data_IF_434289844089
#
_entry.id   IF_434289844089
#
_cell.length_a   1.000
_cell.length_b   1.000
_cell.length_c   1.000
_cell.angle_alpha   90.00
_cell.angle_beta   90.00
_cell.angle_gamma   90.00
#
_symmetry.space_group_name_H-M   'P 1'
#
loop_
_entity.id
_entity.type
_entity.pdbx_description
1 polymer ?
#
# COMPACT_ATOMS: atom_id res chain seq x y z
N UNK A 1 2.32 22.70 14.23
CA UNK A 1 2.58 21.38 13.46
C UNK A 1 1.34 20.45 13.56
N UNK A 2 0.90 19.68 12.30
CA UNK A 2 -0.32 19.14 12.05
C UNK A 2 -0.06 17.66 13.05
N UNK A 3 -0.63 17.61 13.97
CA UNK A 3 -0.71 17.02 15.20
C UNK A 3 -2.13 15.76 14.42
N UNK A 4 -1.30 14.53 14.58
CA UNK A 4 -1.99 13.38 14.17
C UNK A 4 -3.26 13.03 14.65
N UNK A 5 -4.31 12.66 14.11
CA UNK A 5 -5.45 12.74 15.33
C UNK A 5 -5.54 10.69 15.06
N UNK A 6 -5.96 10.02 16.30
CA UNK A 6 -5.90 8.75 16.12
C UNK A 6 -7.69 8.45 16.55
N UNK A 7 -8.81 7.86 15.96
CA UNK A 7 -10.36 7.38 16.03
C UNK A 7 -10.06 6.02 15.41
N UNK A 8 -11.41 5.50 15.44
CA UNK A 8 -11.73 3.90 14.92
C UNK A 8 -13.24 4.06 14.20
N UNK A 9 -13.15 3.04 13.39
CA UNK A 9 -14.57 2.71 12.79
C UNK A 9 -15.02 0.78 12.91
N UNK A 10 -15.84 0.87 13.02
CA UNK A 10 -16.19 -0.86 13.40
C UNK A 10 -16.66 -1.56 11.96
N UNK A 11 -15.75 -2.14 11.44
CA UNK A 11 -15.65 -2.49 9.56
C UNK A 11 -17.12 -3.74 9.91
N UNK A 12 -17.46 -3.25 8.70
CA UNK A 12 -19.18 -3.82 8.05
C UNK A 12 -18.59 -5.32 8.01
N UNK A 13 -17.85 -6.11 7.70
CA UNK A 13 -17.26 -7.18 7.13
C UNK A 13 -17.58 -8.42 8.63
N UNK A 14 -16.84 -8.19 9.62
CA UNK A 14 -16.76 -8.88 11.02
C UNK A 14 -17.29 -8.04 12.20
N UNK A 15 -17.47 -6.64 12.39
CA UNK A 15 -17.40 -6.18 13.79
C UNK A 15 -16.31 -5.60 14.24
N UNK A 16 -15.36 -6.11 13.37
CA UNK A 16 -14.37 -5.62 14.29
C UNK A 16 -13.73 -4.05 14.53
N UNK A 17 -13.05 -3.68 15.34
CA UNK A 17 -12.40 -2.11 15.48
C UNK A 17 -11.11 -1.77 14.70
N UNK A 18 -11.68 -1.13 13.60
CA UNK A 18 -10.43 -0.63 12.88
C UNK A 18 -9.54 0.67 13.23
N UNK A 19 -8.51 0.87 13.79
CA UNK A 19 -8.25 2.11 14.75
C UNK A 19 -7.90 3.05 13.21
N UNK A 20 -7.81 4.26 13.13
CA UNK A 20 -7.95 5.00 12.16
C UNK A 20 -6.58 6.50 12.38
N UNK A 21 -5.74 6.90 11.54
CA UNK A 21 -5.31 8.06 11.70
C UNK A 21 -5.28 8.87 10.97
N UNK A 22 -5.33 10.47 10.95
CA UNK A 22 -5.67 11.11 10.55
C UNK A 22 -4.57 13.02 10.04
N UNK A 23 -4.07 13.03 9.38
CA UNK A 23 -3.11 14.52 9.40
C UNK A 23 -4.37 15.24 8.66
N UNK A 24 -5.46 16.02 9.13
CA UNK A 24 -6.14 16.86 8.34
C UNK A 24 -5.63 18.64 8.89
N UNK A 25 -4.71 19.00 9.12
CA UNK A 25 -4.70 20.48 9.65
C UNK A 25 -4.06 20.75 8.32
N UNK A 26 -5.42 21.45 7.76
CA UNK A 26 -4.93 21.66 5.95
C UNK A 26 -6.21 22.49 5.55
N UNK A 27 -5.81 23.95 5.64
CA UNK A 27 -6.78 24.98 5.25
C UNK A 27 -6.95 25.20 3.57
N UNK A 28 -8.10 24.98 3.62
CA UNK A 28 -8.62 24.81 2.03
C UNK A 28 -7.93 24.06 1.65
N UNK A 29 -8.49 22.70 1.84
CA UNK A 29 -7.80 21.52 1.13
C UNK A 29 -8.11 21.31 -0.27
N UNK A 30 -7.45 20.85 -1.06
CA UNK A 30 -7.65 20.25 -2.78
C UNK A 30 -7.91 19.10 -2.94
N UNK A 31 -7.88 18.03 -2.03
CA UNK A 31 -8.07 16.79 -2.16
C UNK A 31 -8.09 15.95 -0.62
N UNK A 32 -8.13 14.27 -0.60
CA UNK A 32 -8.22 13.55 0.91
C UNK A 32 -7.31 12.98 -0.18
N UNK A 33 -6.07 12.36 0.95
CA UNK A 33 -5.60 10.98 0.42
C UNK A 33 -5.68 9.84 1.25
N UNK A 34 -6.23 8.64 1.13
CA UNK A 34 -5.65 7.41 2.18
C UNK A 34 -4.50 6.95 2.04
N UNK A 35 -4.21 6.29 2.92
CA UNK A 35 -2.82 5.58 3.21
C UNK A 35 -2.78 3.87 3.05
N UNK A 36 -2.82 3.01 2.70
CA UNK A 36 -2.51 1.57 3.10
C UNK A 36 -1.10 0.95 3.04
N UNK A 37 -1.10 0.92 4.24
CA UNK A 37 0.32 0.05 4.72
C UNK A 37 0.50 -0.85 3.93
N UNK A 38 2.21 -1.52 4.23
CA UNK A 38 2.47 -2.76 4.14
C UNK A 38 2.24 -4.34 5.20
N UNK A 39 2.25 -5.12 4.82
CA UNK A 39 2.58 -6.52 6.12
C UNK A 39 3.55 -5.76 7.06
N UNK A 40 3.17 -6.80 8.24
CA UNK A 40 4.22 -6.05 9.27
C UNK A 40 4.51 -4.84 9.20
N UNK A 41 3.97 -4.04 8.91
CA UNK A 41 4.10 -2.15 9.94
C UNK A 41 3.32 -2.17 10.02
N UNK A 42 3.03 -0.28 9.97
CA UNK A 42 1.67 0.44 10.17
C UNK A 42 1.49 1.53 10.12
N UNK A 43 0.41 2.25 10.28
CA UNK A 43 0.19 3.17 9.87
C UNK A 43 0.99 5.01 10.22
N UNK A 44 1.56 4.74 11.47
CA UNK A 44 1.69 6.01 11.93
C UNK A 44 3.75 6.25 11.24
N UNK A 45 4.03 5.03 10.68
CA UNK A 45 5.36 4.89 9.76
C UNK A 45 5.22 6.02 8.52
N UNK A 46 4.10 6.28 7.74
CA UNK A 46 3.40 7.29 7.02
C UNK A 46 3.71 8.71 7.16
N UNK A 47 3.99 9.22 8.61
CA UNK A 47 3.72 10.34 9.17
C UNK A 47 4.24 11.15 8.15
N UNK A 48 6.01 10.87 8.12
CA UNK A 48 6.79 12.00 7.09
C UNK A 48 5.24 12.38 5.57
N UNK A 49 5.11 11.12 5.06
CA UNK A 49 4.58 11.44 3.93
C UNK A 49 2.96 12.00 4.48
N UNK A 50 2.55 11.96 5.11
CA UNK A 50 1.54 12.79 5.37
C UNK A 50 1.34 14.01 5.57
N UNK A 51 2.50 14.49 6.27
CA UNK A 51 3.05 15.86 6.53
C UNK A 51 3.54 16.53 5.52
N UNK A 52 3.87 15.93 4.31
CA UNK A 52 4.02 16.15 2.70
C UNK A 52 3.00 16.23 2.20
N UNK A 53 2.39 15.32 2.52
CA UNK A 53 0.47 15.84 1.71
C UNK A 53 0.09 17.13 2.25
N UNK A 54 -0.02 17.26 3.47
CA UNK A 54 -0.92 18.67 3.80
C UNK A 54 -0.23 19.45 3.47
N UNK A 55 0.88 19.49 3.23
CA UNK A 55 1.93 20.55 2.56
C UNK A 55 1.82 20.77 1.42
N UNK A 56 1.45 20.09 0.61
CA UNK A 56 1.15 20.19 -0.42
C UNK A 56 -0.69 20.64 -0.96
N UNK A 57 -1.40 20.28 0.21
CA UNK A 57 -3.03 21.03 0.27
C UNK A 57 -4.14 19.62 0.57
N UNK A 58 -3.21 18.73 0.52
CA UNK A 58 -4.08 17.49 0.40
C UNK A 58 -4.51 16.39 2.18
N UNK A 59 -5.82 16.60 2.66
CA UNK A 59 -5.78 15.61 4.00
C UNK A 59 -5.43 14.43 3.97
N UNK A 60 -4.81 14.11 4.80
CA UNK A 60 -3.98 12.37 4.74
C UNK A 60 -5.05 11.72 5.73
N UNK A 61 -5.11 10.03 5.69
CA UNK A 61 -5.73 9.28 6.15
C UNK A 61 -5.03 7.72 6.10
N UNK A 62 -4.88 7.24 7.10
CA UNK A 62 -4.75 5.62 7.44
C UNK A 62 -5.26 4.96 7.91
N UNK A 63 -5.44 3.86 7.74
CA UNK A 63 -6.00 2.82 8.96
C UNK A 63 -4.89 1.73 9.33
N UNK A 64 -4.85 1.76 10.62
CA UNK A 64 -4.32 0.01 11.07
C UNK A 64 -4.38 -1.10 10.63
N UNK A 65 -4.54 -1.83 9.32
CA UNK A 65 -5.05 -2.84 8.79
C UNK A 65 -4.89 -3.61 9.87
N UNK A 66 -6.53 -4.77 9.62
CA UNK A 66 -6.54 -5.87 10.83
C UNK A 66 -4.96 -6.56 11.05
N UNK A 67 -4.23 -7.50 12.20
CA UNK A 67 -3.74 -7.72 12.60
C UNK A 67 -2.39 -6.75 12.39
N UNK A 68 -2.11 -5.74 12.52
CA UNK A 68 -1.33 -4.51 12.22
C UNK A 68 -1.55 -3.69 13.60
N UNK A 69 -0.30 -2.68 13.80
CA UNK A 69 -0.33 -1.30 14.93
C UNK A 69 -1.56 -1.70 15.51
N UNK A 70 -2.50 -0.49 16.57
CA UNK A 70 -3.22 -1.01 17.38
C UNK A 70 -4.18 -1.47 16.80
N UNK A 71 -4.83 -1.65 15.57
CA UNK A 71 -5.99 -2.68 15.30
C UNK A 71 -5.48 -3.99 15.65
N UNK A 72 -4.01 -4.20 15.66
CA UNK A 72 -4.01 -5.62 15.66
C UNK A 72 -2.96 -5.97 16.75
N UNK A 73 -3.13 -4.94 18.60
CA UNK A 73 -2.21 -5.08 19.23
C UNK A 73 -2.15 -6.11 20.06
N UNK A 74 -2.71 -6.95 20.08
CA UNK A 74 -2.81 -8.04 20.30
C UNK A 74 -2.70 -9.48 19.82
N UNK A 75 -2.60 -9.00 18.56
CA UNK A 75 -2.89 -10.41 17.69
C UNK A 75 -2.48 -10.18 16.18
N UNK A 76 -0.84 -9.24 16.48
CA UNK A 76 -0.23 -9.44 15.25
C UNK A 76 -0.34 -10.09 14.11
N UNK A 77 -0.37 -9.69 12.75
CA UNK A 77 -0.25 -10.24 11.66
C UNK A 77 -2.13 -11.58 11.86
N UNK A 78 -2.50 -11.52 12.12
CA UNK A 78 -3.86 -12.29 12.13
C UNK A 78 -4.68 -11.30 11.61
N UNK A 79 -5.36 -11.47 10.91
CA UNK A 79 -6.43 -10.38 9.83
C UNK A 79 -7.63 -10.77 10.77
N UNK A 80 -7.70 -11.59 11.85
CA UNK A 80 -9.21 -12.31 11.86
C UNK A 80 -10.12 -12.85 11.31
N UNK A 81 -11.15 -13.14 11.65
CA UNK A 81 -12.51 -14.56 10.70
C UNK A 81 -13.15 -14.02 9.26
N UNK A 82 -12.89 -12.19 9.50
CA UNK A 82 -13.04 -11.82 7.48
C UNK A 82 -11.38 -12.47 7.13
N UNK A 83 -10.67 -12.47 7.65
CA UNK A 83 -9.40 -12.80 6.70
C UNK A 83 -8.75 -11.27 5.70
N UNK A 84 -8.18 -11.72 4.86
CA UNK A 84 -7.99 -10.45 3.73
C UNK A 84 -8.94 -10.17 3.11
N UNK A 85 -9.69 -10.93 2.81
CA UNK A 85 -11.52 -9.98 2.23
C UNK A 85 -11.75 -8.72 2.73
N UNK A 86 -11.56 -9.22 4.10
CA UNK A 86 -12.30 -8.00 5.30
C UNK A 86 -11.50 -6.85 5.22
N UNK A 87 -9.61 -6.89 4.99
CA UNK A 87 -8.74 -5.95 4.71
C UNK A 87 -9.54 -4.97 3.60
N UNK A 88 -10.11 -5.87 2.49
CA UNK A 88 -10.05 -5.34 1.29
C UNK A 88 -10.75 -4.31 1.31
N UNK A 89 -12.24 -5.13 2.78
CA UNK A 89 -13.97 -4.48 2.59
C UNK A 89 -13.22 -3.26 3.81
N UNK A 90 -12.77 -3.27 4.67
CA UNK A 90 -12.39 -2.23 5.50
C UNK A 90 -11.69 -0.79 4.94
N UNK A 91 -10.25 -1.57 3.59
CA UNK A 91 -9.84 -0.22 2.75
C UNK A 91 -10.84 1.03 2.03
N UNK A 92 -11.54 -0.24 1.76
CA UNK A 92 -13.20 0.71 0.79
C UNK A 92 -13.98 1.38 1.79
N UNK A 93 -14.25 0.58 2.56
CA UNK A 93 -15.37 1.09 3.65
C UNK A 93 -14.51 2.59 4.30
N UNK A 94 -13.27 2.27 4.66
CA UNK A 94 -12.48 3.77 5.21
C UNK A 94 -12.83 4.81 3.95
N UNK A 95 -12.81 4.39 3.15
CA UNK A 95 -12.26 5.19 1.11
C UNK A 95 -13.72 6.34 1.72
N UNK A 96 -14.76 5.45 1.99
CA UNK A 96 -16.67 5.84 2.03
C UNK A 96 -16.33 6.78 3.08
N UNK A 97 -15.79 6.25 4.01
CA UNK A 97 -15.89 7.50 5.07
C UNK A 97 -15.25 9.08 4.98
N UNK A 98 -13.88 8.78 4.73
CA UNK A 98 -12.98 9.62 3.72
C UNK A 98 -14.01 10.62 3.35
N UNK A 99 -14.30 9.89 2.31
CA UNK A 99 -15.46 10.80 1.07
C UNK A 99 -16.01 11.90 1.90
N UNK A 100 -17.17 10.76 2.57
CA UNK A 100 -18.07 11.72 3.67
C UNK A 100 -17.25 12.82 4.36
N UNK A 101 -16.38 12.40 5.07
CA UNK A 101 -15.99 13.57 6.07
C UNK A 101 -15.35 14.96 4.97
N UNK A 102 -15.01 14.60 3.65
CA UNK A 102 -14.67 15.64 2.64
C UNK A 102 -15.33 15.78 1.65
N UNK A 103 -16.53 16.47 1.48
CA UNK A 103 -17.70 16.14 0.44
C UNK A 103 -16.81 17.27 -0.67
N UNK A 104 -17.14 16.67 -1.92
CA UNK A 104 -16.81 17.40 -3.09
C UNK A 104 -15.41 18.03 -3.31
N UNK A 105 -14.48 16.68 -2.66
CA UNK A 105 -13.35 16.85 -2.80
C UNK A 105 -12.53 15.39 -3.34
N UNK A 106 -11.69 15.42 -4.25
CA UNK A 106 -11.52 13.73 -4.92
C UNK A 106 -10.58 13.30 -3.41
N UNK A 107 -10.48 11.73 -3.46
CA UNK A 107 -10.16 11.01 -3.06
C UNK A 107 -9.15 10.15 -3.29
N UNK A 108 -8.01 10.41 -3.35
CA UNK A 108 -6.76 9.55 -3.75
C UNK A 108 -6.49 8.65 -2.61
N UNK A 109 -6.19 6.99 -3.43
CA UNK A 109 -5.02 6.01 -2.72
C UNK A 109 -3.82 6.12 -2.75
N UNK A 110 -3.03 5.97 -1.75
CA UNK A 110 -1.35 5.64 -1.78
C UNK A 110 -1.79 4.62 -1.53
N UNK A 111 -1.13 3.26 -1.56
CA UNK A 111 -0.93 1.92 -1.40
C UNK A 111 -0.25 0.99 -1.77
N UNK A 112 0.35 0.29 -0.42
CA UNK A 112 2.02 0.10 -0.54
C UNK A 112 1.85 -1.42 -0.19
N UNK A 113 2.89 -2.66 -1.20
CA UNK A 113 3.30 -3.86 -0.93
C UNK A 113 1.57 -4.45 -0.21
N UNK A 114 1.42 -5.26 0.69
CA UNK A 114 0.17 -5.73 1.19
C UNK A 114 -0.96 -4.61 0.34
N UNK A 115 -0.93 -3.37 1.08
CA UNK A 115 -1.93 -2.66 0.98
C UNK A 115 -2.21 -2.58 -0.24
N UNK A 116 -1.31 -2.39 -1.33
CA UNK A 116 -1.38 -2.44 -2.60
C UNK A 116 -2.35 -3.37 -3.38
N UNK A 117 -1.77 -4.91 -2.96
CA UNK A 117 -2.77 -6.04 -3.29
C UNK A 117 -4.24 -5.98 -3.07
N UNK A 118 -4.73 -4.98 -1.69
CA UNK A 118 -5.71 -4.98 -1.18
C UNK A 118 -6.48 -4.15 -2.44
N UNK A 119 -5.57 -3.07 -2.49
CA UNK A 119 -6.12 -1.92 -3.39
C UNK A 119 -6.42 -2.71 -5.32
N UNK A 120 -5.84 -3.14 -5.13
CA UNK A 120 -6.01 -3.77 -6.57
C UNK A 120 -7.34 -4.16 -6.75
N UNK A 121 -7.55 -5.17 -5.58
CA UNK A 121 -8.96 -5.50 -5.50
C UNK A 121 -10.56 -4.96 -5.47
N UNK A 122 -9.89 -3.74 -4.28
CA UNK A 122 -10.95 -2.90 -4.30
C UNK A 122 -10.67 -2.09 -5.66
N UNK A 123 -9.86 -1.59 -6.70
CA UNK A 123 -10.12 -0.97 -7.91
C UNK A 123 -11.08 -1.90 -8.74
N UNK A 124 -11.06 -3.27 -8.50
CA UNK A 124 -12.23 -4.22 -9.36
C UNK A 124 -13.63 -4.11 -8.88
N UNK A 125 -13.81 -4.43 -7.24
CA UNK A 125 -15.00 -4.27 -6.63
C UNK A 125 -15.74 -3.01 -6.44
N UNK A 126 -14.57 -2.06 -6.45
CA UNK A 126 -15.67 -0.31 -6.36
C UNK A 126 -15.01 0.31 -7.18
N UNK A 127 -14.87 0.37 -8.16
CA UNK A 127 -14.01 1.01 -9.41
C UNK A 127 -14.00 2.94 -9.34
N UNK A 128 -15.36 3.20 -8.98
CA UNK A 128 -15.61 4.57 -8.53
C UNK A 128 -14.93 5.29 -7.59
N UNK A 129 -14.79 4.63 -6.55
CA UNK A 129 -14.32 5.01 -5.39
C UNK A 129 -12.82 6.22 -5.06
N UNK A 130 -11.98 6.09 -6.03
CA UNK A 130 -10.72 6.85 -5.94
C UNK A 130 -10.82 7.79 -7.31
N UNK A 131 -10.48 9.15 -7.26
CA UNK A 131 -10.32 9.90 -8.10
C UNK A 131 -8.93 9.97 -9.00
N UNK A 132 -7.77 9.13 -7.92
CA UNK A 132 -6.29 8.47 -8.82
C UNK A 132 -6.30 7.42 -7.65
N UNK A 133 -5.04 6.49 -8.25
CA UNK A 133 -4.57 5.61 -7.42
C UNK A 133 -3.16 5.40 -7.65
N UNK A 134 -1.68 4.98 -6.35
CA UNK A 134 -1.06 5.06 -6.50
C UNK A 134 -0.32 3.84 -6.05
N UNK A 135 -0.30 2.83 -6.62
CA UNK A 135 0.66 1.42 -6.14
C UNK A 135 2.36 1.56 -5.74
N UNK A 136 2.32 1.46 -4.94
CA UNK A 136 3.50 1.26 -4.00
C UNK A 136 4.42 -0.22 -3.92
N UNK A 137 5.70 -0.29 -4.58
CA UNK A 137 5.96 -1.56 -3.63
C UNK A 137 5.08 -2.84 -4.03
N UNK A 138 4.78 -2.88 -5.36
CA UNK A 138 3.43 -3.88 -5.98
C UNK A 138 4.19 -4.77 -6.90
N UNK A 139 3.42 -5.87 -6.98
CA UNK A 139 4.09 -6.72 -8.33
C UNK A 139 2.79 -7.31 -8.91
N UNK A 140 2.75 -8.22 -9.75
CA UNK A 140 1.70 -8.76 -11.00
C UNK A 140 2.00 -10.20 -9.66
N UNK A 141 0.98 -10.33 -8.73
CA UNK A 141 0.84 -10.89 -7.63
C UNK A 141 1.08 -12.79 -7.90
N UNK A 142 0.19 -13.29 -8.90
CA UNK A 142 0.65 -14.47 -9.15
C UNK A 142 1.73 -14.72 -9.54
N UNK A 143 2.62 -13.82 -10.18
CA UNK A 143 3.64 -14.27 -10.73
C UNK A 143 4.68 -14.54 -9.22
N UNK A 144 4.37 -13.66 -8.79
CA UNK A 144 5.13 -13.93 -7.44
C UNK A 144 5.18 -14.49 -6.72
N UNK A 145 3.73 -15.24 -6.39
CA UNK A 145 2.95 -16.57 -5.71
C UNK A 145 3.60 -17.39 -6.18
N UNK A 146 3.91 -17.53 -7.43
CA UNK A 146 4.38 -18.53 -8.14
C UNK A 146 5.72 -18.63 -7.85
N UNK A 147 7.20 -17.94 -8.54
CA UNK A 147 8.06 -17.85 -7.96
C UNK A 147 8.70 -18.02 -6.47
N UNK A 148 7.47 -16.97 -5.28
CA UNK A 148 7.83 -17.62 -4.19
C UNK A 148 7.75 -19.66 -4.07
N UNK A 149 6.88 -20.22 -4.04
CA UNK A 149 6.68 -21.85 -4.19
C UNK A 149 7.86 -22.30 -4.84
N UNK A 150 8.33 -22.20 -5.65
CA UNK A 150 9.52 -22.53 -6.71
C UNK A 150 10.51 -22.08 -5.79
N UNK A 151 10.61 -21.65 -4.77
CA UNK A 151 11.95 -21.04 -3.91
C UNK A 151 12.25 -22.00 -2.92
N UNK A 152 13.72 -22.71 -2.95
CA UNK A 152 14.28 -23.54 -2.05
C UNK A 152 14.64 -22.63 -0.29
N UNK A 153 14.19 -21.37 0.13
CA UNK A 153 14.38 -20.52 0.66
C UNK A 153 13.75 -20.38 1.81
N UNK A 154 14.43 -19.53 2.86
CA UNK A 154 13.77 -19.26 3.96
C UNK A 154 12.06 -18.62 3.33
N UNK A 155 11.03 -18.99 4.32
CA UNK A 155 9.61 -18.74 4.30
C UNK A 155 9.36 -17.10 4.96
N UNK A 156 8.29 -16.33 4.72
CA UNK A 156 7.96 -15.30 4.97
C UNK A 156 8.76 -14.12 4.72
N UNK A 157 9.10 -13.23 5.20
CA UNK A 157 9.54 -11.71 5.10
C UNK A 157 11.23 -11.56 4.42
N UNK A 158 11.61 -12.36 5.73
CA UNK A 158 13.47 -12.65 5.30
C UNK A 158 13.74 -12.93 4.03
N UNK A 159 12.87 -14.09 3.10
CA UNK A 159 13.29 -14.19 1.90
C UNK A 159 13.40 -13.34 0.68
N UNK A 160 12.87 -12.31 0.86
CA UNK A 160 12.92 -11.05 0.25
C UNK A 160 14.50 -10.65 0.72
N UNK A 161 15.53 -10.98 1.58
CA UNK A 161 16.28 -10.40 2.06
C UNK A 161 17.46 -11.17 0.98
N UNK A 162 17.81 -12.20 0.13
CA UNK A 162 18.76 -13.07 0.27
C UNK A 162 19.43 -12.37 -0.80
N UNK A 163 19.32 -11.35 -1.42
CA UNK A 163 20.33 -10.62 -2.62
C UNK A 163 20.61 -9.35 -1.56
N UNK A 164 20.91 -9.37 -0.18
CA UNK A 164 21.04 -8.21 0.19
C UNK A 164 21.87 -8.82 1.60
N UNK A 165 23.09 -7.50 1.53
CA UNK A 165 23.51 -8.08 2.73
C UNK A 165 22.76 -8.50 4.05
N UNK A 166 23.25 -9.30 5.42
CA UNK A 166 22.29 -9.70 6.34
C UNK A 166 23.14 -8.97 7.35
N UNK A 167 22.80 -7.69 8.04
CA UNK A 167 23.19 -6.90 8.74
C UNK A 167 22.00 -7.01 9.82
N UNK A 168 20.70 -7.00 9.20
CA UNK A 168 19.51 -7.45 10.16
C UNK A 168 18.22 -7.94 9.44
N UNK A 169 18.57 -8.50 8.18
CA UNK A 169 17.44 -9.46 7.54
C UNK A 169 16.53 -8.61 7.03
N UNK A 170 16.54 -7.24 7.34
CA UNK A 170 15.49 -6.50 6.54
C UNK A 170 15.81 -5.42 5.49
N UNK A 171 17.35 -5.76 5.13
CA UNK A 171 18.14 -4.68 4.15
C UNK A 171 17.46 -4.54 2.80
N UNK A 172 16.34 -5.57 2.31
CA UNK A 172 15.38 -5.48 1.43
C UNK A 172 14.75 -3.78 1.24
N UNK A 173 14.05 -4.03 2.36
CA UNK A 173 13.12 -2.74 2.42
C UNK A 173 13.93 -1.26 2.33
N UNK A 174 14.99 -0.95 2.66
CA UNK A 174 15.63 0.48 2.30
C UNK A 174 16.97 0.25 2.20
N UNK A 175 17.71 1.28 1.43
CA UNK A 175 19.16 1.80 1.46
C UNK A 175 19.57 2.22 2.81
N UNK A 176 18.29 3.43 3.24
CA UNK A 176 18.82 4.12 4.26
C UNK A 176 19.26 3.22 5.26
N UNK A 177 19.68 2.90 6.29
CA UNK A 177 19.97 1.86 7.51
C UNK A 177 19.65 2.51 8.01
N UNK A 178 19.17 3.61 8.60
CA UNK A 178 18.50 4.23 9.88
C UNK A 178 17.32 4.00 9.54
N UNK A 179 16.34 4.10 8.67
CA UNK A 179 15.07 4.20 8.22
C UNK A 179 14.62 1.70 8.92
N UNK A 180 15.68 1.05 8.12
CA UNK A 180 15.86 -0.04 8.63
C UNK A 180 15.64 -0.55 9.84
N UNK A 181 16.55 0.38 10.72
CA UNK A 181 16.89 0.33 12.32
C UNK A 181 15.82 0.57 12.67
N UNK A 182 14.92 1.54 12.35
CA UNK A 182 13.79 2.43 12.89
C UNK A 182 12.75 0.88 12.96
N UNK A 183 12.97 0.44 11.45
CA UNK A 183 11.53 -1.26 11.75
C UNK A 183 11.65 -2.15 12.52
N UNK A 184 13.59 -2.33 12.07
CA UNK A 184 13.76 -3.27 13.18
C UNK A 184 13.50 -3.20 14.87
N UNK A 185 13.77 -2.10 15.40
CA UNK A 185 13.42 -1.36 16.63
C UNK A 185 11.89 -1.50 17.07
N UNK A 186 11.30 -1.17 16.22
CA UNK A 186 9.62 -1.00 16.47
C UNK A 186 9.18 -2.12 16.69
N UNK A 187 8.31 -3.02 17.48
CA UNK A 187 7.55 -4.10 18.20
C UNK A 187 6.66 -4.07 17.39
N UNK A 188 6.11 -3.30 16.65
CA UNK A 188 4.86 -3.15 15.60
C UNK A 188 5.13 -3.70 14.08
N UNK A 189 6.56 -3.87 13.57
CA UNK A 189 7.36 -4.24 12.55
C UNK A 189 7.89 -5.45 12.45
N UNK A 190 8.23 -6.00 11.81
CA UNK A 190 8.49 -6.93 11.55
C UNK A 190 8.16 -8.69 12.08
N UNK A 191 7.06 -8.79 12.92
CA UNK A 191 6.26 -10.04 13.90
C UNK A 191 6.66 -11.15 12.49
N UNK A 192 6.19 -12.03 12.96
CA UNK A 192 6.36 -13.30 12.56
C UNK A 192 4.49 -12.98 12.37
N UNK A 193 4.21 -13.87 10.76
CA UNK A 193 2.88 -14.09 10.66
C UNK A 193 1.99 -15.28 11.52
N UNK A 194 0.75 -15.77 11.27
CA UNK A 194 0.20 -16.88 11.45
C UNK A 194 0.69 -17.47 10.05
N UNK A 195 0.03 -19.09 10.27
CA UNK A 195 1.12 -19.68 8.43
C UNK A 195 -0.06 -19.19 7.87
N UNK A 196 -1.56 -19.23 8.42
CA UNK A 196 -2.34 -18.73 7.18
C UNK A 196 -2.63 -17.74 6.64
N UNK A 197 -1.56 -16.28 7.78
CA UNK A 197 -1.87 -15.15 6.90
C UNK A 197 -1.14 -15.21 4.96
N UNK A 198 0.01 -15.69 5.46
CA UNK A 198 0.40 -15.48 3.92
C UNK A 198 -0.41 -16.50 2.73
N UNK A 199 -0.95 -17.36 3.15
CA UNK A 199 -1.84 -18.23 1.78
C UNK A 199 -3.44 -17.26 1.57
N UNK A 200 -3.61 -16.43 2.75
CA UNK A 200 -4.83 -15.66 2.83
C UNK A 200 -4.60 -13.92 1.74
N UNK A 201 -3.46 -13.98 2.03
CA UNK A 201 -3.01 -12.70 0.92
C UNK A 201 -2.97 -13.06 -0.69
N UNK A 202 -2.17 -14.21 -0.48
CA UNK A 202 -2.05 -14.78 -2.26
C UNK A 202 -3.45 -15.09 -2.56
N UNK A 203 -4.14 -15.16 -1.87
CA UNK A 203 -5.76 -16.16 -2.13
C UNK A 203 -5.92 -15.12 -3.59
N UNK A 204 -5.68 -13.88 -3.30
CA UNK A 204 -6.62 -13.07 -4.74
C UNK A 204 -5.21 -12.77 -5.64
N UNK A 205 -4.43 -13.96 -5.99
CA UNK A 205 -3.20 -14.09 -7.55
C UNK A 205 -4.33 -14.34 -8.53
N UNK A 206 -5.09 -15.26 -8.59
CA UNK A 206 -5.60 -15.53 -9.82
C UNK A 206 -6.34 -14.89 -9.85
N UNK A 207 -7.44 -14.40 -9.11
CA UNK A 207 -8.54 -13.32 -9.44
C UNK A 207 -7.66 -12.17 -10.50
N UNK A 208 -6.62 -11.10 -9.99
CA UNK A 208 -6.23 -10.24 -10.16
C UNK A 208 -5.32 -10.54 -11.31
N UNK A 209 -5.12 -11.54 -12.06
CA UNK A 209 -4.43 -12.51 -12.92
C UNK A 209 -5.36 -12.12 -14.28
N UNK A 210 -6.98 -12.42 -14.22
CA UNK A 210 -7.51 -12.61 -14.60
C UNK A 210 -7.90 -11.37 -15.13
N UNK A 211 -7.77 -11.41 -16.96
CA UNK A 211 -8.26 -10.64 -17.79
C UNK A 211 -9.50 -9.90 -17.53
N UNK A 212 -10.40 -10.77 -17.73
CA UNK A 212 -12.04 -10.66 -17.51
C UNK A 212 -12.65 -9.57 -16.25
N UNK A 213 -11.73 -9.82 -15.15
CA UNK A 213 -11.87 -9.37 -13.94
C UNK A 213 -11.19 -7.80 -13.89
N UNK A 214 -9.98 -7.65 -14.64
CA UNK A 214 -9.56 -6.42 -14.73
C UNK A 214 -10.25 -5.43 -15.11
N UNK A 215 -10.72 -5.92 -16.30
CA UNK A 215 -11.85 -5.21 -17.51
C UNK A 215 -12.76 -4.93 -16.61
N UNK A 216 -13.47 -4.91 -15.52
CA UNK A 216 -14.24 -4.13 -14.50
C UNK A 216 -13.67 -2.94 -13.89
N UNK A 217 -12.62 -2.65 -14.09
CA UNK A 217 -11.71 -1.74 -13.52
C UNK A 217 -11.88 -0.05 -14.52
N UNK A 218 -12.18 1.03 -13.92
CA UNK A 218 -12.56 2.20 -14.80
C UNK A 218 -11.49 2.42 -15.79
N UNK A 219 -11.85 3.09 -16.76
CA UNK A 219 -11.07 2.66 -17.91
C UNK A 219 -10.07 4.28 -17.72
N UNK A 220 -10.62 5.03 -17.11
CA UNK A 220 -10.16 6.90 -16.99
C UNK A 220 -9.62 6.97 -15.75
N UNK A 221 -9.69 6.11 -14.53
CA UNK A 221 -8.69 6.02 -13.59
C UNK A 221 -7.36 5.91 -13.37
N UNK A 222 -6.95 7.00 -12.94
CA UNK A 222 -5.04 7.66 -13.05
C UNK A 222 -4.83 6.82 -11.80
N UNK A 223 -4.01 5.94 -12.81
CA UNK A 223 -3.35 4.74 -12.12
C UNK A 223 -1.09 5.04 -12.17
N UNK A 224 -1.05 5.18 -11.22
CA UNK A 224 0.76 5.11 -10.71
C UNK A 224 1.11 3.88 -10.60
N UNK A 225 2.08 3.32 -10.58
CA UNK A 225 2.54 2.46 -10.40
C UNK A 225 4.13 3.18 -10.12
N UNK A 226 4.43 3.06 -8.49
CA UNK A 226 5.79 3.30 -8.21
C UNK A 226 6.44 2.42 -7.46
N UNK A 227 7.83 2.11 -8.13
CA UNK A 227 8.67 1.34 -7.38
C UNK A 227 10.29 1.45 -7.16
N UNK A 228 10.75 0.70 -6.63
CA UNK A 228 12.30 0.39 -6.51
C UNK A 228 12.85 -0.29 -7.50
N UNK A 229 13.58 -0.04 -8.40
CA UNK A 229 14.67 -0.92 -9.48
C UNK A 229 15.04 -2.00 -8.40
N UNK A 230 15.35 -1.77 -7.45
CA UNK A 230 15.98 -3.16 -6.24
C UNK A 230 15.37 -3.87 -5.48
N UNK A 231 13.85 -3.77 -5.58
CA UNK A 231 12.82 -3.90 -5.15
C UNK A 231 12.49 -5.22 -5.29
N UNK A 232 12.77 -6.33 -4.54
CA UNK A 232 12.70 -8.16 -4.50
C UNK A 232 11.71 -8.31 -5.35
N UNK A 233 10.33 -7.58 -4.81
CA UNK A 233 9.08 -7.87 -5.24
C UNK A 233 8.53 -7.52 -6.80
N UNK A 234 9.14 -6.29 -7.20
CA UNK A 234 9.15 -5.89 -8.34
C UNK A 234 9.65 -7.03 -9.68
N UNK A 235 10.67 -7.96 -9.58
CA UNK A 235 11.51 -8.70 -10.02
C UNK A 235 12.63 -8.03 -11.31
N UNK A 236 13.49 -7.12 -10.42
CA UNK A 236 14.02 -6.14 -11.17
C UNK A 236 13.16 -5.34 -12.51
N UNK A 237 12.19 -4.78 -12.19
CA UNK A 237 11.52 -4.47 -12.49
C UNK A 237 10.58 -4.73 -13.74
N UNK A 238 10.19 -6.26 -14.14
CA UNK A 238 9.73 -6.84 -14.84
C UNK A 238 8.33 -7.14 -14.01
N UNK A 239 7.85 -7.13 -13.15
CA UNK A 239 6.73 -8.07 -12.90
C UNK A 239 5.65 -6.36 -12.09
N UNK A 240 6.35 -5.55 -11.76
CA UNK A 240 5.71 -4.04 -12.01
C UNK A 240 4.88 -3.54 -13.46
N UNK A 241 6.00 -4.06 -14.25
CA UNK A 241 5.70 -3.57 -15.73
C UNK A 241 4.95 -4.66 -16.60
N UNK A 242 4.73 -5.90 -16.01
CA UNK A 242 3.58 -6.67 -16.77
C UNK A 242 2.61 -6.30 -15.75
N UNK A 243 2.50 -5.87 -14.27
CA UNK A 243 1.52 -5.64 -13.75
C UNK A 243 0.79 -3.67 -14.86
N UNK A 244 1.77 -3.19 -14.52
CA UNK A 244 1.22 -1.95 -15.42
C UNK A 244 0.66 -2.01 -17.19
N UNK A 245 1.20 -2.97 -17.36
CA UNK A 245 0.98 -3.75 -19.10
C UNK A 245 -0.96 -3.93 -18.89
N UNK A 246 -0.70 -5.25 -17.91
CA UNK A 246 -2.29 -5.56 -17.96
C UNK A 246 -3.07 -4.87 -17.81
N UNK A 247 -3.09 -3.76 -16.80
CA UNK A 247 -4.20 -2.49 -16.83
C UNK A 247 -4.09 -1.89 -17.71
N UNK A 248 -3.18 -1.72 -18.76
CA UNK A 248 -3.53 -0.93 -20.10
C UNK A 248 -3.92 -2.16 -21.08
N UNK A 249 -3.63 -3.54 -21.22
CA UNK A 249 -4.35 -4.30 -21.77
C UNK A 249 -6.33 -4.30 -21.67
N UNK A 250 -6.19 -4.04 -20.08
CA UNK A 250 -7.59 -3.97 -19.80
C UNK A 250 -8.55 -2.69 -19.95
N UNK A 251 -7.70 -1.93 -21.06
CA UNK A 251 -8.08 -0.67 -21.32
C UNK A 251 -7.71 0.71 -20.51
N UNK A 252 -7.30 0.38 -19.31
CA UNK A 252 -7.09 1.93 -18.67
C UNK A 252 -6.35 2.73 -19.53
N UNK A 253 -6.65 4.06 -19.97
CA UNK A 253 -6.39 5.38 -20.69
C UNK A 253 -4.81 5.67 -19.73
N UNK A 254 -4.68 5.76 -18.63
CA UNK A 254 -3.73 6.26 -17.72
C UNK A 254 -3.00 5.63 -17.22
N UNK A 255 -2.22 4.96 -17.38
CA UNK A 255 -1.11 4.34 -16.72
C UNK A 255 -0.05 4.39 -16.56
N UNK A 256 0.68 5.40 -15.63
CA UNK A 256 2.22 5.47 -15.38
C UNK A 256 3.12 4.98 -14.58
N UNK A 257 4.14 3.82 -15.05
CA UNK A 257 4.76 3.30 -14.23
C UNK A 257 6.45 4.00 -14.53
N UNK A 258 6.90 4.50 -12.64
CA UNK A 258 7.88 5.06 -12.24
C UNK A 258 8.46 4.16 -12.04
N UNK A 259 9.74 3.83 -12.00
CA UNK A 259 11.35 3.10 -11.55
C UNK A 259 12.08 4.03 -10.62
N UNK A 260 12.40 3.84 -9.54
CA UNK A 260 13.46 4.66 -8.89
C UNK A 260 14.34 3.79 -8.58
N UNK A 261 15.73 4.64 -9.43
CA UNK A 261 16.88 3.60 -9.75
C UNK A 261 17.72 3.64 -8.21
N UNK A 262 18.03 1.83 -8.17
CA UNK A 262 18.64 1.75 -6.82
C UNK A 262 17.78 1.26 -5.66
N UNK A 263 16.56 2.32 -5.73
CA UNK A 263 15.57 2.40 -4.70
C UNK A 263 15.28 0.61 -4.26
N UNK A 264 14.63 0.27 -2.97
CA UNK A 264 14.73 -0.98 -2.23
C UNK A 264 12.99 -0.74 -2.42
N UNK A 265 12.40 -1.85 -1.61
CA UNK A 265 10.78 -1.51 -1.30
C UNK A 265 9.86 -0.48 -0.64
N UNK A 266 10.60 0.22 -0.21
CA UNK A 266 9.66 0.99 0.98
C UNK A 266 10.98 2.24 0.30
N UNK A 267 9.65 2.90 -0.97
CA UNK A 267 10.49 3.68 -1.69
C UNK A 267 10.17 5.00 -0.86
N UNK A 268 9.07 5.70 0.17
CA UNK A 268 9.20 6.27 0.71
C UNK A 268 9.85 6.49 2.08
N UNK A 269 10.45 5.29 2.39
CA UNK A 269 11.74 5.44 3.08
C UNK A 269 13.11 5.24 2.42
N UNK A 270 13.05 5.65 1.40
CA UNK A 270 14.33 5.47 0.85
C UNK A 270 15.42 6.85 0.83
N UNK A 271 16.46 6.36 0.92
CA UNK A 271 17.48 7.58 0.72
C UNK A 271 17.56 8.78 -0.20
N UNK A 272 16.39 8.42 -1.19
CA UNK A 272 15.85 9.35 -2.32
C UNK A 272 14.45 9.85 -2.08
N UNK A 273 13.98 9.83 -0.52
CA UNK A 273 12.73 9.59 -0.50
C UNK A 273 11.75 10.75 -0.60
N UNK A 274 12.94 11.69 -0.58
CA UNK A 274 12.00 13.41 -0.82
C UNK A 274 11.83 13.64 -2.39
N UNK A 275 12.51 12.70 -3.44
CA UNK A 275 12.11 12.79 -4.77
C UNK A 275 11.20 12.32 -5.18
N UNK A 276 10.87 10.88 -4.48
CA UNK A 276 9.83 10.04 -4.48
C UNK A 276 8.56 10.36 -4.12
N UNK A 277 8.25 11.58 -2.95
CA UNK A 277 7.49 11.80 -2.27
C UNK A 277 6.82 13.06 -3.25
N UNK A 278 8.09 14.34 -4.00
CA UNK A 278 7.53 14.97 -5.00
C UNK A 278 7.23 14.64 -5.62
N UNK A 279 7.77 13.60 -6.47
CA UNK A 279 7.08 12.99 -7.51
C UNK A 279 5.55 12.39 -7.72
N UNK A 280 5.38 11.81 -6.45
CA UNK A 280 3.91 11.46 -6.50
C UNK A 280 2.86 12.77 -6.13
N UNK A 281 3.60 13.61 -5.35
CA UNK A 281 2.46 14.59 -5.28
C UNK A 281 2.33 15.21 -5.84
N UNK A 282 3.81 15.57 -7.52
CA UNK A 282 3.31 16.50 -8.58
C UNK A 282 1.69 15.48 -9.11
N UNK A 283 2.29 14.20 -9.56
CA UNK A 283 1.31 13.47 -9.94
C UNK A 283 0.04 13.48 -9.49
N UNK A 284 -0.14 13.68 -7.74
CA UNK A 284 -1.41 14.10 -7.59
C UNK A 284 -2.11 15.19 -8.24
N UNK A 285 -1.36 16.12 -7.95
CA UNK A 285 -1.82 17.52 -8.47
C UNK A 285 -2.09 17.65 -9.80
N UNK A 286 -1.58 17.08 -10.82
CA UNK A 286 -1.78 16.64 -11.75
C UNK A 286 -3.09 16.05 -12.24
N UNK A 287 -3.64 15.25 -11.46
CA UNK A 287 -5.07 14.49 -11.46
C UNK A 287 -6.02 15.18 -10.38
N UNK A 288 -5.87 16.50 -9.69
CA UNK A 288 -6.68 17.23 -8.88
C UNK A 288 -7.54 18.32 -9.75
N UNK A 289 -8.52 18.08 -10.36
CA UNK A 289 -9.07 18.72 -11.02
C UNK A 289 -10.49 19.57 -10.50
#
# INVERSE_FOLDING_TARGET
MATMIRSSFTSAADASTIETHAWTDVVDPIGAVQIAHGLAEHAARYERLALALNAAGYRAYATDHRGHGHTGAATLGDFGPAGFDGLIADVAQFADAIGEQNPGLPVFLIAHSMGSFAAQSVLVDRPDLYAGVVLSGSTALDVLAANLAQSEGPAGLEAFNAGFEHRTGYEWLSRDEAEVDKYVADPWCGFETPPETIPMLFGQAARLADPAVLAQVRKDLPLLIASGSDDPLAGGGQLVALLAQRYRDAGLTDVTLTLFDGARHEIFNETNRDEVTADVVSWLRAHTA
#
